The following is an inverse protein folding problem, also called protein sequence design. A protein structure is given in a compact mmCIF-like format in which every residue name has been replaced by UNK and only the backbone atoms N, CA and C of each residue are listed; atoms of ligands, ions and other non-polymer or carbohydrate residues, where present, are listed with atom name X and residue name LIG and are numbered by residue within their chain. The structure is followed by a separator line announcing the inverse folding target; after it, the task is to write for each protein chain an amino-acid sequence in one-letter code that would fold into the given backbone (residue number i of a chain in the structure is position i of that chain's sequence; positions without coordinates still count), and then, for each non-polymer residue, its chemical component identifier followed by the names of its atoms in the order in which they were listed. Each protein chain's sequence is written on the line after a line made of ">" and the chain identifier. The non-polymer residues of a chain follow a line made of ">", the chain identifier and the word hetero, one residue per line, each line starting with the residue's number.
data_IF_939549056264
#
_entry.id   IF_939549056264
#
_cell.length_a   1.000
_cell.length_b   1.000
_cell.length_c   1.000
_cell.angle_alpha   90.00
_cell.angle_beta   90.00
_cell.angle_gamma   90.00
#
_symmetry.space_group_name_H-M   'P 1'
#
loop_
_entity.id
_entity.type
_entity.pdbx_description
1 polymer ?
#
# COMPACT_ATOMS: atom_id res chain seq x y z
N UNK A 1 12.18 9.60 -12.12
CA UNK A 1 10.93 9.21 -11.62
C UNK A 1 11.07 10.32 -9.88
N UNK A 2 10.18 11.40 -9.73
CA UNK A 2 9.85 11.94 -8.77
C UNK A 2 9.21 10.82 -7.31
N UNK A 3 9.78 10.06 -6.60
CA UNK A 3 9.50 9.25 -5.69
C UNK A 3 9.15 9.71 -4.37
N UNK A 4 7.45 10.48 -4.77
CA UNK A 4 6.87 11.12 -3.75
C UNK A 4 6.85 9.68 -2.49
N UNK A 5 7.35 9.92 -1.48
CA UNK A 5 7.10 8.62 -0.30
C UNK A 5 5.78 9.47 0.36
N UNK A 6 4.95 8.63 0.87
CA UNK A 6 3.76 8.47 1.21
C UNK A 6 3.95 8.20 2.42
N UNK A 7 3.05 8.53 3.92
CA UNK A 7 3.08 8.52 5.00
C UNK A 7 1.65 7.96 5.02
N UNK A 8 1.55 6.75 6.14
CA UNK A 8 0.08 5.81 5.93
C UNK A 8 0.09 5.53 7.45
N UNK A 9 -0.57 5.46 8.14
CA UNK A 9 -1.21 3.92 9.02
C UNK A 9 -1.97 2.83 8.60
N UNK A 10 -1.33 1.93 9.15
CA UNK A 10 -1.77 0.72 9.25
C UNK A 10 -2.26 -0.15 10.00
N UNK A 11 -3.07 -0.67 10.17
CA UNK A 11 -3.97 -1.98 11.43
C UNK A 11 -3.68 -3.46 10.79
N UNK A 12 -2.61 -3.92 11.59
CA UNK A 12 -2.46 -5.27 11.84
C UNK A 12 -3.05 -5.96 12.52
N UNK A 13 -3.20 -7.37 12.06
CA UNK A 13 -3.44 -8.54 12.91
C UNK A 13 -3.08 -9.74 12.81
N UNK A 14 -2.31 -10.35 13.87
CA UNK A 14 -1.04 -11.40 13.68
C UNK A 14 -1.54 -12.37 14.60
N UNK A 15 -1.78 -14.04 13.86
CA UNK A 15 -1.85 -15.17 15.02
C UNK A 15 -0.61 -15.76 14.61
N UNK A 16 -0.52 -16.09 15.79
CA UNK A 16 1.11 -17.16 15.62
C UNK A 16 0.34 -18.42 15.78
N UNK A 17 0.24 -19.46 14.78
CA UNK A 17 0.33 -20.78 14.44
C UNK A 17 1.25 -21.97 15.15
N UNK A 18 2.23 -21.37 15.14
CA UNK A 18 3.47 -21.97 16.01
C UNK A 18 4.54 -21.76 16.03
N UNK A 19 5.58 -21.88 16.76
CA UNK A 19 6.76 -21.38 17.61
C UNK A 19 7.19 -20.41 16.18
N UNK A 20 7.28 -20.85 14.53
CA UNK A 20 8.25 -19.95 13.59
C UNK A 20 6.86 -19.62 12.76
N UNK A 21 5.64 -20.07 12.87
CA UNK A 21 4.49 -19.89 11.57
C UNK A 21 3.60 -18.56 12.01
N UNK A 22 3.21 -18.09 11.37
CA UNK A 22 2.28 -16.47 12.09
C UNK A 22 1.49 -16.38 10.67
N UNK A 23 0.05 -15.95 11.05
CA UNK A 23 -0.70 -15.31 9.82
C UNK A 23 -0.94 -14.02 9.96
N UNK A 24 -0.89 -13.34 9.35
CA UNK A 24 -0.97 -11.94 9.18
C UNK A 24 -1.73 -10.94 7.96
N UNK A 25 -2.85 -10.56 8.65
CA UNK A 25 -3.45 -9.71 8.06
C UNK A 25 -3.84 -8.22 8.25
N UNK A 26 -3.20 -6.90 7.47
CA UNK A 26 -3.29 -5.92 7.28
C UNK A 26 -4.43 -4.91 6.52
N UNK A 27 -4.52 -3.82 6.98
CA UNK A 27 -5.97 -2.89 6.12
C UNK A 27 -4.86 -1.41 6.39
N UNK A 28 -4.92 -1.23 5.66
CA UNK A 28 -4.55 0.46 4.99
C UNK A 28 -4.89 0.93 3.80
N UNK A 29 -4.82 2.64 3.72
CA UNK A 29 -4.99 3.23 2.45
C UNK A 29 -3.85 3.27 1.90
N UNK A 30 -4.19 3.54 0.24
CA UNK A 30 -3.26 3.58 -0.35
C UNK A 30 -3.46 4.67 -1.46
N UNK A 31 -2.24 5.54 -1.72
CA UNK A 31 -2.35 6.60 -2.74
C UNK A 31 -1.71 6.83 -4.03
N UNK A 32 -1.76 6.52 -5.10
CA UNK A 32 -1.08 6.95 -6.28
C UNK A 32 -1.08 8.40 -7.45
N UNK A 33 -0.23 8.94 -7.22
CA UNK A 33 -0.73 9.49 -8.32
C UNK A 33 -0.27 9.52 -9.76
N UNK A 34 -1.24 9.91 -10.47
CA UNK A 34 -1.11 9.53 -12.42
C UNK A 34 -1.41 10.86 -12.72
N UNK A 35 -0.74 11.15 -14.06
CA UNK A 35 -0.48 12.16 -14.61
C UNK A 35 -1.61 11.98 -15.65
N UNK A 36 -2.23 12.51 -16.59
CA UNK A 36 -3.21 11.84 -17.84
C UNK A 36 -3.44 13.01 -18.17
N UNK A 37 -3.05 12.94 -19.80
CA UNK A 37 -3.98 13.49 -20.77
C UNK A 37 -4.65 13.92 -21.01
N UNK A 38 -6.02 14.63 -21.14
CA UNK A 38 -7.49 14.57 -21.28
C UNK A 38 -7.91 15.91 -22.15
N UNK A 39 -8.83 15.33 -23.23
CA UNK A 39 -9.02 15.84 -23.91
C UNK A 39 -10.10 16.84 -23.92
N UNK A 40 -10.19 18.33 -24.13
CA UNK A 40 -11.43 18.99 -23.29
C UNK A 40 -12.16 19.68 -24.50
N UNK A 41 -13.69 20.20 -24.49
CA UNK A 41 -14.41 20.22 -25.60
C UNK A 41 -13.54 21.53 -26.51
N UNK A 42 -12.23 22.36 -26.57
CA UNK A 42 -11.82 23.29 -27.59
C UNK A 42 -11.06 22.24 -28.39
N UNK A 43 -11.01 21.07 -28.42
CA UNK A 43 -9.60 20.84 -28.74
C UNK A 43 -8.36 20.67 -28.20
N UNK A 44 -8.16 20.84 -26.99
CA UNK A 44 -6.57 20.86 -26.08
C UNK A 44 -6.53 19.78 -25.14
N UNK A 45 -5.31 19.36 -24.59
CA UNK A 45 -5.02 18.39 -23.93
C UNK A 45 -4.38 18.60 -22.84
N UNK A 46 -5.17 19.17 -22.07
CA UNK A 46 -4.44 19.41 -20.89
C UNK A 46 -3.87 18.32 -19.91
N UNK A 47 -2.53 18.38 -19.13
CA UNK A 47 -1.66 17.41 -18.27
C UNK A 47 -3.26 17.86 -17.19
N UNK A 48 -3.66 16.46 -16.72
CA UNK A 48 -4.65 16.00 -15.46
C UNK A 48 -3.71 15.63 -14.48
N UNK A 49 -3.38 16.15 -13.31
CA UNK A 49 -3.08 14.94 -11.66
C UNK A 49 -4.09 14.64 -11.21
N UNK A 50 -4.20 13.29 -10.76
CA UNK A 50 -5.24 12.69 -10.28
C UNK A 50 -4.27 11.38 -8.83
N UNK A 51 -4.86 11.80 -7.99
CA UNK A 51 -4.86 11.25 -6.85
C UNK A 51 -5.92 10.22 -6.39
N UNK A 52 -4.93 8.54 -7.16
CA UNK A 52 -6.40 7.80 -7.04
C UNK A 52 -6.10 6.88 -5.34
N UNK A 53 -7.01 6.48 -4.56
CA UNK A 53 -6.72 6.21 -3.61
C UNK A 53 -7.69 4.74 -3.77
N UNK A 54 -6.76 3.83 -2.77
CA UNK A 54 -6.79 2.26 -3.05
C UNK A 54 -7.21 1.87 -1.62
N UNK A 55 -8.56 1.07 -0.79
CA UNK A 55 -7.93 -0.10 0.00
C UNK A 55 -7.19 -0.86 -0.02
N UNK A 56 -5.82 -1.09 0.77
CA UNK A 56 -5.28 -2.11 0.35
C UNK A 56 -5.53 -3.18 1.86
N UNK A 57 -5.72 -4.33 1.23
CA UNK A 57 -6.03 -5.52 2.08
C UNK A 57 -4.80 -7.01 1.78
N UNK A 58 -3.35 -7.00 2.37
CA UNK A 58 -2.60 -7.42 2.10
C UNK A 58 -2.82 -9.53 3.37
N UNK A 59 -2.74 -10.31 2.95
CA UNK A 59 -3.29 -11.44 3.33
C UNK A 59 -1.93 -12.48 3.51
N UNK A 60 -1.09 -12.28 4.19
CA UNK A 60 0.61 -12.67 4.73
C UNK A 60 0.62 -13.82 5.78
N UNK A 61 1.28 -14.91 4.79
CA UNK A 61 1.78 -15.48 5.80
C UNK A 61 3.32 -15.23 6.41
N UNK A 62 3.80 -14.89 7.44
CA UNK A 62 5.04 -14.79 8.68
C UNK A 62 5.68 -15.93 9.01
N UNK A 63 6.98 -15.86 8.77
CA UNK A 63 7.73 -17.05 9.05
C UNK A 63 8.76 -15.65 10.34
N UNK A 64 8.60 -16.66 11.60
CA UNK A 64 9.83 -16.15 12.52
C UNK A 64 10.98 -16.47 12.31
N UNK A 65 12.23 -15.99 12.86
CA UNK A 65 13.75 -16.57 12.89
C UNK A 65 13.87 -15.64 14.33
N UNK A 66 15.49 -16.00 14.13
CA UNK A 66 15.65 -15.22 15.31
C UNK A 66 16.54 -14.01 15.15
N UNK A 67 16.79 -13.82 13.53
CA UNK A 67 17.66 -12.93 13.02
C UNK A 67 16.69 -11.13 12.43
N UNK A 68 15.66 -12.20 11.63
CA UNK A 68 14.77 -11.21 10.93
C UNK A 68 13.35 -11.79 10.57
N UNK A 69 12.11 -11.23 10.61
CA UNK A 69 10.98 -12.31 10.14
C UNK A 69 10.73 -11.58 8.57
N UNK A 70 10.37 -12.56 8.24
CA UNK A 70 9.62 -12.66 6.56
C UNK A 70 8.44 -12.84 6.62
N UNK A 71 7.49 -11.60 6.22
CA UNK A 71 5.85 -11.72 5.83
C UNK A 71 5.84 -12.02 4.12
N UNK A 72 4.96 -13.34 3.03
CA UNK A 72 4.50 -12.71 2.68
C UNK A 72 3.08 -13.56 1.84
N UNK A 73 2.83 -12.91 1.34
CA UNK A 73 1.34 -13.49 0.28
C UNK A 73 0.75 -12.34 -0.90
N UNK A 74 -0.41 -12.55 -0.50
CA UNK A 74 -1.10 -12.04 -1.54
C UNK A 74 -2.01 -10.57 -1.00
N UNK A 75 -1.69 -9.42 -1.86
CA UNK A 75 -2.16 -8.14 -1.66
C UNK A 75 -3.67 -8.22 -2.52
N UNK A 76 -4.84 -7.27 -2.24
CA UNK A 76 -5.47 -6.88 -2.72
C UNK A 76 -6.04 -5.55 -2.59
N UNK A 77 -5.81 -4.69 -3.65
CA UNK A 77 -6.28 -3.11 -3.66
C UNK A 77 -7.24 -3.21 -4.19
N UNK A 78 -8.78 -2.42 -3.79
CA UNK A 78 -9.91 -1.77 -3.91
C UNK A 78 -9.67 -0.50 -4.19
N UNK A 79 -10.25 0.27 -5.66
CA UNK A 79 -10.03 1.12 -5.22
C UNK A 79 -11.66 2.17 -5.27
N UNK A 80 -11.36 3.14 -4.09
CA UNK A 80 -12.31 3.64 -3.06
C UNK A 80 -12.32 4.98 -3.73
N UNK A 81 -11.47 5.61 -4.72
CA UNK A 81 -11.96 6.94 -5.27
C UNK A 81 -10.77 7.98 -5.91
N UNK A 82 -10.83 9.03 -6.01
CA UNK A 82 -9.79 9.57 -6.68
C UNK A 82 -10.13 11.01 -5.93
N UNK A 83 -8.57 12.24 -6.09
CA UNK A 83 -9.23 13.67 -6.56
C UNK A 83 -8.46 14.32 -7.27
N UNK A 84 -8.59 15.21 -8.04
CA UNK A 84 -8.32 16.06 -8.56
C UNK A 84 -7.30 16.77 -8.26
N UNK A 85 -6.02 16.88 -8.21
CA UNK A 85 -4.63 17.74 -7.32
C UNK A 85 -4.54 18.59 -9.13
N UNK A 86 -4.97 18.72 -10.28
CA UNK A 86 -4.36 19.62 -10.76
C UNK A 86 -4.47 20.86 -10.33
N UNK A 87 -3.53 21.72 -10.24
CA UNK A 87 -3.38 23.33 -10.00
C UNK A 87 -3.49 24.60 -10.98
N UNK A 88 -3.93 23.63 -12.12
CA UNK A 88 -3.77 25.28 -13.75
C UNK A 88 -4.88 25.81 -13.76
N UNK A 89 -5.33 26.68 -13.46
CA UNK A 89 -6.95 27.03 -13.76
C UNK A 89 -7.66 26.82 -15.17
N UNK A 90 -8.91 27.25 -14.79
CA UNK A 90 -10.63 26.83 -15.57
C UNK A 90 -11.02 25.46 -16.31
N UNK A 91 -10.00 24.61 -16.35
CA UNK A 91 -10.48 23.36 -16.31
C UNK A 91 -10.55 22.14 -14.97
N UNK A 92 -12.22 21.54 -14.92
CA UNK A 92 -12.28 20.55 -13.81
C UNK A 92 -12.42 19.71 -14.13
N UNK A 93 -11.57 18.67 -13.61
CA UNK A 93 -12.02 17.05 -14.23
C UNK A 93 -13.29 16.93 -13.65
N UNK A 94 -14.07 16.17 -14.30
CA UNK A 94 -15.82 16.49 -14.06
C UNK A 94 -15.64 14.93 -13.29
N UNK A 95 -15.25 13.87 -14.08
CA UNK A 95 -15.33 12.54 -14.06
C UNK A 95 -13.67 11.72 -14.29
N UNK A 96 -13.92 10.31 -13.34
CA UNK A 96 -12.76 9.83 -13.72
C UNK A 96 -12.84 8.20 -13.01
N UNK A 97 -13.02 7.27 -14.29
CA UNK A 97 -13.46 5.70 -14.02
C UNK A 97 -12.23 5.08 -14.40
N UNK A 98 -12.29 4.05 -13.52
CA UNK A 98 -11.11 2.94 -13.15
C UNK A 98 -11.63 1.81 -13.58
N UNK A 99 -11.36 0.67 -14.77
CA UNK A 99 -11.85 -0.53 -14.95
C UNK A 99 -10.36 -1.41 -15.00
N UNK A 100 -10.11 -2.82 -14.68
CA UNK A 100 -10.74 -3.00 -13.13
C UNK A 100 -10.86 -1.89 -12.06
N UNK A 101 -11.61 -2.04 -11.24
CA UNK A 101 -11.52 -1.05 -10.11
C UNK A 101 -10.62 -2.57 -8.78
N UNK A 102 -10.67 -3.34 -8.83
CA UNK A 102 -9.93 -4.37 -8.24
C UNK A 102 -8.65 -4.99 -8.68
N UNK A 103 -7.23 -4.90 -7.84
CA UNK A 103 -6.11 -5.08 -8.37
C UNK A 103 -5.68 -6.01 -7.46
N UNK A 104 -4.49 -7.41 -7.53
CA UNK A 104 -4.47 -8.30 -6.87
C UNK A 104 -2.70 -8.11 -6.96
N UNK A 105 -2.06 -8.62 -6.01
CA UNK A 105 -0.56 -8.66 -6.24
C UNK A 105 0.28 -9.23 -5.07
N UNK A 106 1.50 -9.36 -4.73
CA UNK A 106 2.69 -10.10 -4.16
C UNK A 106 2.93 -9.28 -3.19
N UNK A 107 2.88 -9.56 -2.24
CA UNK A 107 3.94 -8.60 -0.83
C UNK A 107 5.00 -9.49 -0.25
N UNK A 108 5.95 -8.88 -0.57
CA UNK A 108 7.48 -9.81 0.30
C UNK A 108 8.21 -8.32 1.58
N UNK A 109 7.80 -9.04 3.27
CA UNK A 109 8.13 -7.83 3.78
C UNK A 109 8.83 -8.78 4.53
N UNK A 110 10.26 -7.88 5.03
CA UNK A 110 11.42 -8.17 6.22
C UNK A 110 11.20 -7.07 6.89
N UNK A 111 11.22 -7.65 8.08
CA UNK A 111 11.05 -7.12 9.51
C UNK A 111 12.19 -7.81 10.86
N UNK A 112 12.47 -7.13 11.68
CA UNK A 112 13.34 -7.70 12.79
C UNK A 112 12.56 -7.13 14.59
N UNK A 113 11.52 -7.78 15.00
CA UNK A 113 11.17 -8.23 16.09
C UNK A 113 12.20 -7.51 16.89
N UNK A 114 11.64 -6.34 18.27
CA UNK A 114 12.59 -5.73 18.97
C UNK A 114 11.98 -6.06 20.45
N UNK A 115 11.78 -6.40 21.25
CA UNK A 115 11.20 -6.95 22.54
C UNK A 115 11.36 -5.35 23.62
N UNK A 116 10.21 -4.63 23.75
CA UNK A 116 10.34 -3.43 24.65
C UNK A 116 10.23 -4.13 25.86
N UNK A 117 8.99 -4.86 26.11
CA UNK A 117 8.72 -5.40 27.05
C UNK A 117 8.09 -6.67 26.83
N UNK A 118 7.64 -7.64 27.85
CA UNK A 118 6.80 -8.88 27.59
C UNK A 118 5.36 -8.81 26.77
N UNK A 119 4.90 -7.70 26.79
CA UNK A 119 4.09 -7.49 25.71
C UNK A 119 4.21 -6.72 24.80
N UNK A 120 5.18 -5.93 24.63
CA UNK A 120 5.18 -4.49 23.73
C UNK A 120 6.57 -5.18 22.37
N UNK A 121 6.76 -5.53 21.37
CA UNK A 121 7.12 -5.12 20.45
C UNK A 121 7.24 -3.97 19.07
N UNK A 122 8.57 -4.09 19.47
CA UNK A 122 8.42 -2.81 18.14
C UNK A 122 9.00 -3.94 17.01
N UNK A 123 8.44 -3.52 15.68
CA UNK A 123 9.19 -4.28 14.72
C UNK A 123 9.31 -3.04 13.17
N UNK A 124 10.55 -2.69 12.84
CA UNK A 124 10.95 -1.91 11.91
C UNK A 124 10.84 -3.26 10.50
N UNK A 125 10.22 -2.34 9.94
CA UNK A 125 10.15 -3.31 8.37
C UNK A 125 10.74 -2.73 6.94
N UNK A 126 11.10 -3.22 5.91
CA UNK A 126 10.23 -3.02 4.51
C UNK A 126 9.97 -3.89 4.14
N UNK A 127 9.15 -3.05 2.96
CA UNK A 127 8.47 -3.99 2.35
C UNK A 127 8.62 -3.90 0.97
N UNK A 128 8.02 -4.78 -0.48
CA UNK A 128 8.18 -5.00 -1.99
C UNK A 128 6.85 -5.64 -2.24
N UNK A 129 5.86 -4.66 -3.19
CA UNK A 129 4.53 -5.52 -3.49
C UNK A 129 4.33 -5.25 -5.00
N UNK A 130 5.48 -5.74 -5.98
CA UNK A 130 4.20 -5.74 -7.55
C UNK A 130 3.14 -5.94 -7.44
N UNK A 131 2.31 -5.63 -8.27
CA UNK A 131 1.23 -5.66 -8.87
C UNK A 131 0.88 -6.33 -10.29
N UNK A 132 0.21 -7.70 -10.38
CA UNK A 132 0.45 -8.39 -11.61
C UNK A 132 0.31 -7.79 -12.95
N UNK A 133 -1.54 -6.50 -12.56
CA UNK A 133 -1.91 -6.33 -14.17
C UNK A 133 -1.06 -5.07 -14.09
N UNK A 134 -0.19 -4.43 -13.81
CA UNK A 134 0.53 -3.15 -13.49
C UNK A 134 1.53 -3.00 -13.97
N UNK A 135 2.42 -2.45 -14.41
CA UNK A 135 3.96 -1.97 -14.66
C UNK A 135 4.54 -0.80 -13.25
N UNK A 136 3.91 -1.54 -12.30
CA UNK A 136 4.73 -0.37 -11.42
C UNK A 136 4.42 -1.53 -10.03
N UNK A 137 5.37 -1.10 -8.94
CA UNK A 137 5.51 -2.16 -7.86
C UNK A 137 5.07 -0.52 -6.41
N UNK A 138 4.91 -1.06 -5.52
CA UNK A 138 5.14 -0.16 -4.18
C UNK A 138 6.18 -1.07 -3.12
N UNK A 139 6.95 0.19 -2.63
CA UNK A 139 7.72 -0.16 -1.74
C UNK A 139 8.27 0.68 -0.48
N UNK A 140 8.58 0.14 0.63
CA UNK A 140 8.67 1.36 1.58
C UNK A 140 8.96 0.81 2.39
N UNK A 141 9.49 1.45 3.84
CA UNK A 141 9.58 1.02 5.27
C UNK A 141 8.70 2.05 6.36
N UNK A 142 8.43 0.26 7.33
CA UNK A 142 7.24 1.16 8.10
C UNK A 142 8.05 0.70 9.43
N UNK A 143 7.43 1.28 10.86
CA UNK A 143 7.60 0.47 11.79
C UNK A 143 6.46 0.14 12.75
N UNK A 144 6.20 -1.03 13.14
CA UNK A 144 4.94 -1.33 13.57
C UNK A 144 4.85 -1.90 14.95
N UNK A 145 4.03 -1.24 16.05
CA UNK A 145 4.27 -1.04 17.55
C UNK A 145 2.96 -2.30 17.72
N UNK A 146 3.29 -3.35 18.02
CA UNK A 146 2.86 -4.53 18.11
C UNK A 146 2.11 -4.64 20.28
N UNK A 147 1.20 -5.32 20.46
CA UNK A 147 0.82 -5.78 21.56
C UNK A 147 0.46 -7.17 21.43
N UNK A 148 0.80 -7.64 22.54
CA UNK A 148 0.52 -9.69 23.02
C UNK A 148 -0.11 -9.42 23.60
N UNK A 149 -1.52 -9.83 23.04
CA UNK A 149 -2.76 -10.16 24.00
C UNK A 149 -2.69 -11.34 24.83
#
# INVERSE_FOLDING_TARGET
>A
MEQNMQTGIVFSYENQLSRHNEFEVDLNQRSRNQYLTVPIDDGTYPLSHIKEKYLNLPLLYKFYSKVVNVSTGVTVDYFVGWKDLTKLGSVELRSYSISPKLYVGWTLKVGKAIKLSPRFILEPEIWFNPLFDYEYSYSGVAVKLKYKL
#
